data_IF_128191823021
#
_entry.id   IF_128191823021
#
_cell.length_a   1.000
_cell.length_b   1.000
_cell.length_c   1.000
_cell.angle_alpha   90.00
_cell.angle_beta   90.00
_cell.angle_gamma   90.00
#
_symmetry.space_group_name_H-M   'P 1'
#
loop_
_entity.id
_entity.type
_entity.pdbx_description
1 polymer ?
#
# COMPACT_ATOMS: atom_id res chain seq x y z
N UNK A 1 -4.85 38.74 -20.06
CA UNK A 1 -4.62 36.86 -20.66
C UNK A 1 -3.64 36.76 -19.30
N UNK A 2 -3.79 35.88 -18.50
CA UNK A 2 -2.88 35.26 -17.55
C UNK A 2 -2.19 33.83 -18.12
N UNK A 3 -1.48 33.53 -18.57
CA UNK A 3 -0.58 32.77 -19.45
C UNK A 3 -0.12 31.69 -17.63
N UNK A 4 0.43 32.04 -16.87
CA UNK A 4 0.82 31.90 -15.77
C UNK A 4 0.27 30.78 -15.34
N UNK A 5 -1.55 30.97 -15.36
CA UNK A 5 -2.58 29.72 -14.84
C UNK A 5 -2.85 28.79 -15.19
N UNK A 6 -2.77 28.49 -16.13
CA UNK A 6 -2.89 27.42 -17.60
C UNK A 6 -1.77 26.79 -17.24
N UNK A 7 -0.68 26.92 -17.92
CA UNK A 7 0.95 26.17 -16.92
C UNK A 7 0.40 25.72 -15.57
N UNK A 8 0.43 26.29 -15.16
CA UNK A 8 0.43 25.62 -13.18
C UNK A 8 -0.94 24.50 -13.33
N UNK A 9 -1.98 24.84 -13.67
CA UNK A 9 -3.30 23.81 -13.84
C UNK A 9 -3.03 22.98 -15.12
N UNK A 10 -2.01 22.44 -15.47
CA UNK A 10 -1.79 21.30 -16.89
C UNK A 10 -0.46 20.99 -15.97
N UNK A 11 0.43 21.17 -15.15
CA UNK A 11 1.11 20.79 -14.70
C UNK A 11 1.04 20.07 -13.36
N UNK A 12 -0.52 20.68 -12.34
CA UNK A 12 -0.70 20.20 -11.53
C UNK A 12 -1.31 18.46 -11.57
N UNK A 13 -2.28 18.57 -13.03
CA UNK A 13 -3.22 17.40 -13.26
C UNK A 13 -2.05 16.06 -14.19
N UNK A 14 -1.21 17.01 -14.27
CA UNK A 14 -0.24 15.42 -14.56
C UNK A 14 0.27 14.62 -13.45
N UNK A 15 0.79 15.60 -12.59
CA UNK A 15 1.32 15.21 -11.10
C UNK A 15 -0.03 14.51 -10.64
N UNK A 16 -0.76 14.74 -10.41
CA UNK A 16 -2.22 13.89 -9.74
C UNK A 16 -2.51 12.68 -10.82
N UNK A 17 -2.33 12.81 -11.62
CA UNK A 17 -2.44 11.42 -12.62
C UNK A 17 -1.56 9.89 -11.90
N UNK A 18 0.49 10.77 -11.85
CA UNK A 18 1.39 10.55 -11.91
C UNK A 18 1.40 9.71 -9.89
N UNK A 19 1.15 10.49 -8.97
CA UNK A 19 0.97 10.06 -7.63
C UNK A 19 -0.28 8.75 -7.24
N UNK A 20 -1.30 8.68 -8.30
CA UNK A 20 -2.12 7.98 -7.77
C UNK A 20 -1.59 6.12 -8.87
N UNK A 21 -0.64 6.49 -9.60
CA UNK A 21 -0.01 5.18 -10.34
C UNK A 21 0.49 4.52 -9.54
N UNK A 22 1.53 5.65 -8.80
CA UNK A 22 2.46 5.11 -7.52
C UNK A 22 1.57 4.89 -6.47
N UNK A 23 1.46 4.81 -5.86
CA UNK A 23 0.52 4.20 -5.14
C UNK A 23 0.60 2.61 -4.75
N UNK A 24 -0.50 2.62 -6.30
CA UNK A 24 -0.90 1.23 -6.90
C UNK A 24 0.63 0.86 -7.16
N UNK A 25 1.47 0.98 -7.59
CA UNK A 25 2.60 0.40 -8.22
C UNK A 25 3.45 -0.21 -6.86
N UNK A 26 3.64 1.21 -5.60
CA UNK A 26 4.11 0.51 -4.47
C UNK A 26 3.80 -0.26 -3.62
N UNK A 27 2.40 -0.21 -4.09
CA UNK A 27 1.84 -1.63 -3.03
C UNK A 27 1.89 -3.15 -3.91
N UNK A 28 1.63 -2.96 -5.27
CA UNK A 28 1.95 -3.80 -6.06
C UNK A 28 3.31 -4.83 -5.79
N UNK A 29 4.23 -3.66 -6.42
CA UNK A 29 5.80 -4.43 -5.88
C UNK A 29 6.26 -4.74 -4.46
N UNK A 30 5.49 -3.92 -3.15
CA UNK A 30 6.07 -4.69 -2.38
C UNK A 30 4.80 -5.71 -1.89
N UNK A 31 3.90 -6.08 -2.54
CA UNK A 31 3.12 -7.44 -2.15
C UNK A 31 4.17 -8.51 -3.13
N UNK A 32 4.67 -8.33 -4.58
CA UNK A 32 5.36 -8.93 -5.11
C UNK A 32 6.47 -9.48 -4.25
N UNK A 33 7.73 -8.81 -3.60
CA UNK A 33 8.45 -8.68 -2.94
C UNK A 33 8.56 -9.58 -1.36
N UNK A 34 7.53 -9.28 -1.15
CA UNK A 34 6.90 -9.91 0.42
C UNK A 34 6.05 -11.10 0.08
N UNK A 35 5.85 -11.46 -1.28
CA UNK A 35 5.60 -12.57 -1.58
C UNK A 35 6.06 -13.70 -1.83
N UNK A 36 7.76 -13.37 -2.47
CA UNK A 36 8.63 -13.84 -2.50
C UNK A 36 9.61 -14.08 -1.45
N UNK A 37 9.96 -13.12 -0.31
CA UNK A 37 9.84 -13.47 0.65
C UNK A 37 9.45 -14.66 1.88
N UNK A 38 8.05 -14.44 1.62
CA UNK A 38 7.19 -15.32 2.50
C UNK A 38 7.25 -16.77 1.89
N UNK A 39 6.97 -16.89 0.83
CA UNK A 39 6.81 -18.13 0.35
C UNK A 39 8.04 -19.01 -0.44
N UNK A 40 8.89 -18.08 -0.59
CA UNK A 40 10.04 -18.92 -0.93
C UNK A 40 10.79 -18.94 -0.33
N UNK A 41 11.18 -17.49 0.43
CA UNK A 41 12.23 -17.59 1.56
C UNK A 41 12.29 -17.70 2.75
N UNK A 42 10.92 -18.16 3.00
CA UNK A 42 10.58 -18.29 4.73
C UNK A 42 10.83 -17.63 5.45
N UNK A 43 11.13 -16.11 5.27
CA UNK A 43 11.76 -15.18 5.64
C UNK A 43 10.42 -13.73 6.25
N UNK A 44 9.71 -14.20 6.85
CA UNK A 44 8.30 -13.22 7.62
C UNK A 44 8.94 -12.48 8.41
N UNK A 45 10.39 -11.72 8.70
CA UNK A 45 11.48 -10.39 9.45
C UNK A 45 11.09 -9.64 7.80
N UNK A 46 11.41 -10.24 7.12
CA UNK A 46 11.97 -9.40 5.59
C UNK A 46 10.41 -9.37 5.11
N UNK A 47 9.11 -10.06 4.89
CA UNK A 47 8.24 -10.02 4.29
C UNK A 47 7.38 -8.45 5.45
N UNK A 48 7.55 -8.63 6.66
CA UNK A 48 7.00 -7.42 7.43
C UNK A 48 7.66 -6.07 7.10
N UNK A 49 8.98 -6.02 7.09
CA UNK A 49 10.05 -4.76 6.89
C UNK A 49 9.25 -4.57 5.80
N UNK A 50 9.30 -5.04 4.16
CA UNK A 50 8.51 -4.52 2.87
C UNK A 50 7.58 -4.09 2.98
N UNK A 51 6.62 -4.78 4.02
CA UNK A 51 5.14 -4.64 3.84
C UNK A 51 4.50 -3.04 4.79
N UNK A 52 5.65 -3.24 5.82
CA UNK A 52 5.59 -2.01 7.26
C UNK A 52 5.45 -0.15 6.01
N UNK A 53 6.69 0.10 5.18
CA UNK A 53 6.21 1.20 4.49
C UNK A 53 5.34 1.85 3.65
N UNK A 54 4.65 0.88 2.91
CA UNK A 54 3.57 0.83 2.52
C UNK A 54 1.79 0.95 3.31
N UNK A 55 2.26 -0.05 4.10
CA UNK A 55 1.12 0.27 5.35
C UNK A 55 1.19 1.96 5.58
N UNK A 56 1.95 2.40 6.22
CA UNK A 56 2.49 3.47 6.76
C UNK A 56 2.07 5.08 5.85
N UNK A 57 2.42 4.55 4.37
CA UNK A 57 1.94 5.62 3.27
C UNK A 57 0.64 5.81 3.65
N UNK A 58 -0.49 4.72 3.17
CA UNK A 58 -1.46 4.52 3.00
C UNK A 58 -2.22 5.37 4.70
N UNK A 59 -1.78 5.51 6.15
CA UNK A 59 -2.22 5.23 6.88
C UNK A 59 -2.27 6.77 7.03
N UNK A 60 -0.81 7.51 6.64
CA UNK A 60 -0.32 8.68 6.86
C UNK A 60 -2.18 9.71 5.86
N UNK A 61 -2.65 9.10 5.00
CA UNK A 61 -3.92 9.40 4.38
C UNK A 61 -3.65 9.94 3.04
N UNK A 62 -4.78 10.28 2.52
CA UNK A 62 -4.72 10.89 0.91
C UNK A 62 -4.11 12.13 1.05
N UNK A 63 -3.33 12.77 -0.27
CA UNK A 63 -3.35 14.33 -0.08
C UNK A 63 -3.53 14.49 -1.50
N UNK A 64 -4.16 13.34 -2.34
CA UNK A 64 -4.59 13.79 -3.97
C UNK A 64 -6.29 12.96 -3.49
N UNK A 65 -6.99 13.49 -4.79
CA UNK A 65 -8.17 12.55 -5.45
C UNK A 65 -8.26 11.84 -5.68
N UNK A 66 -7.31 11.11 -6.54
CA UNK A 66 -6.70 9.95 -6.59
C UNK A 66 -6.65 8.80 -5.50
N UNK A 67 -5.22 8.84 -4.66
CA UNK A 67 -4.73 8.27 -3.64
C UNK A 67 -6.26 8.57 -2.49
N UNK A 68 -6.92 9.21 -2.57
CA UNK A 68 -8.65 9.19 -2.14
C UNK A 68 -9.43 8.11 -2.44
N UNK A 69 -9.30 7.71 -3.74
CA UNK A 69 -10.03 6.65 -4.48
C UNK A 69 -9.55 5.91 -3.67
N UNK A 70 -8.23 5.36 -4.07
CA UNK A 70 -7.57 4.21 -3.93
C UNK A 70 -7.96 3.78 -1.99
N UNK A 71 -7.63 4.88 -0.84
CA UNK A 71 -8.09 4.45 0.51
C UNK A 71 -9.63 4.24 0.55
N UNK A 72 -10.64 5.11 -0.31
CA UNK A 72 -11.63 4.23 -0.33
C UNK A 72 -12.21 2.98 -0.34
N UNK A 73 -11.56 2.84 -1.93
CA UNK A 73 -11.60 1.47 -2.32
C UNK A 73 -10.55 -0.10 -1.36
N UNK A 74 -9.44 0.44 -0.63
CA UNK A 74 -8.63 -0.57 -0.16
C UNK A 74 -8.41 -0.51 1.20
N UNK A 75 -8.23 1.01 2.13
CA UNK A 75 -7.98 1.15 3.09
C UNK A 75 -8.34 -0.18 4.07
N UNK A 76 -9.72 -0.19 4.38
CA UNK A 76 -10.37 -1.27 5.34
C UNK A 76 -9.62 -2.75 5.04
N UNK A 77 -9.64 -3.15 4.06
CA UNK A 77 -9.45 -4.49 3.73
C UNK A 77 -7.59 -4.67 4.31
N UNK A 78 -6.55 -3.52 3.51
CA UNK A 78 -5.42 -3.62 3.87
C UNK A 78 -5.25 -3.15 5.33
N UNK A 79 -6.25 -2.42 5.87
CA UNK A 79 -6.14 -2.17 7.23
C UNK A 79 -6.01 -3.46 8.10
N UNK A 80 -7.18 -3.91 7.88
CA UNK A 80 -7.12 -5.57 8.18
C UNK A 80 -6.47 -6.40 8.44
N UNK A 81 -5.85 -6.57 6.73
CA UNK A 81 -4.51 -7.77 6.85
C UNK A 81 -3.16 -7.22 7.51
N UNK A 82 -2.77 -6.08 7.78
CA UNK A 82 -2.00 -5.23 8.51
C UNK A 82 -1.63 -5.98 10.06
N UNK A 83 -3.37 -5.54 10.54
CA UNK A 83 -3.41 -6.01 11.88
C UNK A 83 -3.03 -7.65 12.37
N UNK A 84 -3.81 -8.59 11.21
CA UNK A 84 -3.10 -9.74 11.29
C UNK A 84 -1.43 -9.67 10.91
N UNK A 85 -1.11 -9.26 10.62
CA UNK A 85 0.48 -9.07 9.99
C UNK A 85 1.32 -8.52 11.98
N UNK A 86 0.79 -7.44 12.48
CA UNK A 86 0.99 -7.33 13.97
C UNK A 86 0.37 -7.97 14.68
N UNK A 87 -0.82 -8.87 14.59
CA UNK A 87 -0.77 -9.80 15.50
C UNK A 87 0.23 -11.41 15.44
N UNK A 88 0.56 -11.46 14.40
CA UNK A 88 1.78 -12.40 13.97
C UNK A 88 2.73 -11.86 14.90
N UNK A 89 3.00 -10.71 14.49
CA UNK A 89 4.31 -9.98 15.34
C UNK A 89 4.49 -10.41 17.02
N UNK A 90 3.41 -10.55 17.77
CA UNK A 90 3.34 -10.83 19.43
C UNK A 90 2.84 -12.16 19.29
N UNK A 91 2.06 -12.92 18.63
CA UNK A 91 1.38 -14.63 18.78
C UNK A 91 2.65 -15.93 18.40
N UNK A 92 3.28 -15.06 17.17
CA UNK A 92 3.96 -15.92 16.30
C UNK A 92 3.05 -17.22 15.46
N UNK A 93 1.77 -17.10 15.48
CA UNK A 93 0.68 -17.60 15.13
C UNK A 93 0.59 -17.75 13.67
N UNK A 94 1.21 -18.70 12.71
CA UNK A 94 1.17 -18.62 11.18
C UNK A 94 -0.54 -18.36 10.84
N UNK A 95 -1.08 -18.27 11.07
CA UNK A 95 -2.69 -18.83 11.00
C UNK A 95 -3.36 -17.40 10.88
N UNK A 96 -2.40 -16.09 11.70
CA UNK A 96 -2.44 -14.18 11.47
C UNK A 96 -2.12 -14.15 9.79
N UNK A 97 -1.26 -14.65 9.76
CA UNK A 97 -0.34 -14.20 8.35
C UNK A 97 -1.14 -15.29 7.34
N UNK A 98 -2.22 -16.43 7.27
CA UNK A 98 -2.14 -16.87 6.50
C UNK A 98 -3.62 -16.18 6.05
N UNK A 99 -4.00 -15.50 7.06
CA UNK A 99 -5.24 -14.62 7.09
C UNK A 99 -5.05 -13.37 6.48
N UNK A 100 -3.69 -12.51 6.66
CA UNK A 100 -3.43 -11.43 6.09
C UNK A 100 -3.44 -12.14 4.33
N UNK A 101 -3.02 -12.84 3.90
CA UNK A 101 -2.69 -12.99 2.85
C UNK A 101 -3.54 -13.21 2.05
N UNK A 102 -5.08 -14.11 2.44
CA UNK A 102 -6.38 -13.58 1.90
C UNK A 102 -6.70 -12.75 2.01
N UNK A 103 -6.60 -11.63 2.36
CA UNK A 103 -6.50 -10.33 1.61
C UNK A 103 -5.95 -9.67 1.06
N UNK A 104 -4.99 -10.15 1.31
CA UNK A 104 -3.78 -9.40 0.02
C UNK A 104 -3.84 -9.57 -1.18
N UNK A 105 -4.62 -10.90 -1.31
CA UNK A 105 -4.60 -11.72 -2.76
C UNK A 105 -5.85 -11.29 -3.00
N UNK A 106 -6.94 -10.69 -2.68
CA UNK A 106 -8.15 -10.15 -3.06
C UNK A 106 -8.42 -8.96 -3.73
#
# INVERSE_FOLDING_TARGET
MHPKLVEEASMVSEELVRCAILWHEQWHDALDEASRQYFQEKNTVAMMETLEPVHKMIEKGPTTLKEQSFNQTYYCELSDAYKFCQAFKRTENVKELTQAWEIYCQ
#
